data_IF_155701025624
#
_entry.id   IF_155701025624
#
_cell.length_a   1.000
_cell.length_b   1.000
_cell.length_c   1.000
_cell.angle_alpha   90.00
_cell.angle_beta   90.00
_cell.angle_gamma   90.00
#
_symmetry.space_group_name_H-M   'P 1'
#
loop_
_entity.id
_entity.type
_entity.pdbx_description
1 polymer ?
#
# COMPACT_ATOMS: atom_id res chain seq x y z
N UNK A 1 34.31 33.30 9.63
CA UNK A 1 33.84 32.14 8.95
C UNK A 1 32.89 32.58 7.44
N UNK A 2 33.65 32.62 6.28
CA UNK A 2 33.19 33.17 5.02
C UNK A 2 31.33 31.85 4.68
N UNK A 3 30.35 32.74 4.76
CA UNK A 3 29.55 31.80 4.03
C UNK A 3 29.70 31.52 2.66
N UNK A 4 30.18 30.16 3.02
CA UNK A 4 29.73 29.37 1.23
C UNK A 4 28.91 29.90 1.02
N UNK A 5 28.46 30.62 -0.47
CA UNK A 5 27.58 30.97 -0.81
C UNK A 5 27.24 29.52 -1.41
N UNK A 6 26.02 28.86 -1.72
CA UNK A 6 25.32 27.41 -2.19
C UNK A 6 25.73 27.76 -3.27
N UNK A 7 26.27 26.69 -4.20
CA UNK A 7 26.68 26.18 -5.59
C UNK A 7 25.08 26.08 -5.87
N UNK A 8 25.14 27.11 -7.25
CA UNK A 8 23.75 26.68 -7.91
C UNK A 8 24.11 26.56 -9.75
N UNK A 9 24.72 26.03 -9.63
CA UNK A 9 25.18 25.32 -11.09
C UNK A 9 24.09 24.74 -11.84
N UNK A 10 23.86 24.76 -13.02
CA UNK A 10 23.11 24.03 -14.06
C UNK A 10 23.16 22.52 -13.81
N UNK A 11 24.56 21.72 -13.80
CA UNK A 11 24.96 20.99 -13.45
C UNK A 11 24.37 20.06 -11.79
N UNK A 12 24.47 20.79 -11.27
CA UNK A 12 24.15 20.52 -10.26
C UNK A 12 22.54 20.39 -9.89
N UNK A 13 21.92 21.49 -10.86
CA UNK A 13 20.28 21.04 -10.63
C UNK A 13 20.01 20.45 -11.23
N UNK A 14 20.66 19.64 -12.57
CA UNK A 14 20.21 18.47 -13.45
C UNK A 14 20.81 17.16 -12.79
N UNK A 15 21.23 17.06 -12.01
CA UNK A 15 22.17 16.01 -10.97
C UNK A 15 21.02 15.94 -9.47
N UNK A 16 20.79 17.19 -8.99
CA UNK A 16 19.46 16.85 -7.97
C UNK A 16 18.01 16.69 -8.53
N UNK A 17 17.71 16.53 -9.44
CA UNK A 17 16.57 15.91 -10.17
C UNK A 17 16.37 15.23 -10.08
N UNK A 18 17.41 14.51 -11.29
CA UNK A 18 18.06 13.35 -11.47
C UNK A 18 18.06 12.09 -10.46
N UNK A 19 18.75 12.91 -9.32
CA UNK A 19 18.95 11.81 -8.41
C UNK A 19 17.74 11.68 -7.31
N UNK A 20 17.07 12.72 -7.41
CA UNK A 20 15.54 12.91 -6.80
C UNK A 20 14.38 12.02 -7.07
N UNK A 21 14.43 11.88 -8.63
CA UNK A 21 13.17 11.02 -9.36
C UNK A 21 13.90 9.63 -8.95
N UNK A 22 15.31 9.60 -9.05
CA UNK A 22 15.66 7.55 -8.57
C UNK A 22 15.26 7.48 -7.44
N UNK A 23 15.41 8.13 -6.61
CA UNK A 23 15.11 8.27 -5.04
C UNK A 23 13.61 7.97 -5.34
N UNK A 24 12.88 8.60 -5.72
CA UNK A 24 11.25 8.90 -5.43
C UNK A 24 10.95 7.14 -6.27
N UNK A 25 10.98 7.00 -7.69
CA UNK A 25 11.03 5.77 -8.10
C UNK A 25 11.51 4.27 -7.31
N UNK A 26 12.19 3.97 -6.58
CA UNK A 26 13.67 3.43 -6.11
C UNK A 26 12.29 3.20 -4.82
N UNK A 27 12.55 4.52 -4.33
CA UNK A 27 11.97 4.20 -2.45
C UNK A 27 10.73 3.96 -2.56
N UNK A 28 9.57 4.50 -3.98
CA UNK A 28 8.33 3.91 -3.79
C UNK A 28 7.87 2.39 -4.34
N UNK A 29 8.73 2.24 -5.19
CA UNK A 29 8.92 0.53 -5.92
C UNK A 29 9.22 -0.49 -4.23
N UNK A 30 10.85 0.07 -4.29
CA UNK A 30 10.80 -0.82 -2.92
C UNK A 30 10.12 -0.77 -2.29
N UNK A 31 9.44 0.05 -0.88
CA UNK A 31 8.03 0.47 -0.37
C UNK A 31 6.71 -0.72 -0.78
N UNK A 32 6.57 -0.15 -1.92
CA UNK A 32 5.65 -1.15 -2.44
C UNK A 32 5.43 -2.51 -2.36
N UNK A 33 7.29 -3.04 -2.91
CA UNK A 33 7.45 -4.37 -2.47
C UNK A 33 7.31 -5.30 -1.57
N UNK A 34 7.94 -4.50 -0.88
CA UNK A 34 7.72 -4.44 0.95
C UNK A 34 6.52 -4.99 1.46
N UNK A 35 5.71 -3.79 0.55
CA UNK A 35 4.12 -3.77 1.70
C UNK A 35 3.16 -5.01 0.79
N UNK A 36 4.15 -5.94 -0.48
CA UNK A 36 3.16 -6.84 -0.97
C UNK A 36 3.85 -8.39 -0.38
N UNK A 37 4.64 -7.53 1.02
CA UNK A 37 5.23 -8.88 1.58
C UNK A 37 4.65 -9.01 3.03
N UNK A 38 3.69 -7.57 3.55
CA UNK A 38 3.81 -7.14 4.64
C UNK A 38 2.29 -8.54 5.48
N UNK A 39 3.22 -8.54 6.48
CA UNK A 39 2.33 -10.00 7.58
C UNK A 39 1.02 -9.66 7.32
N UNK A 40 0.47 -8.67 7.59
CA UNK A 40 -0.98 -9.14 7.50
C UNK A 40 -1.59 -9.37 6.49
N UNK A 41 -1.02 -8.86 5.17
CA UNK A 41 -1.85 -9.42 3.86
C UNK A 41 -1.13 -10.73 3.94
N UNK A 42 0.10 -11.62 4.63
CA UNK A 42 -0.04 -12.78 4.26
C UNK A 42 -0.84 -13.61 5.18
N UNK A 43 -1.33 -13.36 6.16
CA UNK A 43 -2.15 -13.39 7.59
C UNK A 43 -3.45 -13.46 6.51
N UNK A 44 -3.81 -12.18 5.89
CA UNK A 44 -5.23 -12.08 5.09
C UNK A 44 -5.26 -13.83 4.21
N UNK A 45 -4.59 -13.54 3.68
CA UNK A 45 -4.01 -14.39 2.20
C UNK A 45 -4.37 -15.89 2.76
N UNK A 46 -3.91 -16.51 4.02
CA UNK A 46 -3.97 -17.89 4.81
C UNK A 46 -5.40 -17.85 5.40
N UNK A 47 -6.17 -16.45 5.75
CA UNK A 47 -7.60 -16.61 5.99
C UNK A 47 -8.79 -17.25 5.03
N UNK A 48 -8.14 -16.52 3.67
CA UNK A 48 -8.75 -16.78 2.92
C UNK A 48 -8.65 -18.36 2.13
N UNK A 49 -7.73 -18.62 1.80
CA UNK A 49 -7.35 -20.00 1.84
C UNK A 49 -7.62 -21.21 2.98
N UNK A 50 -8.07 -20.75 4.36
CA UNK A 50 -8.50 -21.43 5.13
C UNK A 50 -10.32 -21.40 4.85
N UNK A 51 -10.36 -20.15 4.46
CA UNK A 51 -12.09 -19.94 4.18
C UNK A 51 -12.30 -20.79 2.81
N UNK A 52 -11.60 -20.95 2.16
CA UNK A 52 -12.00 -21.99 0.83
C UNK A 52 -11.44 -23.39 0.67
N UNK A 53 -11.23 -23.88 1.70
CA UNK A 53 -10.51 -24.76 2.31
C UNK A 53 -12.25 -25.80 2.97
N UNK A 54 -12.22 -24.92 3.55
CA UNK A 54 -13.83 -25.29 4.78
C UNK A 54 -14.86 -25.39 4.11
N UNK A 55 -14.94 -24.22 2.97
CA UNK A 55 -16.41 -24.33 2.11
C UNK A 55 -16.68 -25.95 1.58
N UNK A 56 -18.02 -26.04 1.82
CA UNK A 56 -18.93 -27.19 1.00
C UNK A 56 -18.07 -27.57 -0.08
N UNK A 57 -18.04 -28.73 -0.62
CA UNK A 57 -17.25 -29.04 -2.49
C UNK A 57 -18.27 -28.69 -3.63
N UNK A 58 -19.42 -28.49 -3.43
CA UNK A 58 -20.49 -27.86 -4.15
C UNK A 58 -20.52 -26.84 -4.47
N UNK A 59 -19.77 -25.72 -3.43
CA UNK A 59 -19.68 -24.07 -3.96
C UNK A 59 -18.85 -23.67 -4.85
N UNK A 60 -19.77 -22.92 -5.55
CA UNK A 60 -19.33 -22.08 -6.86
C UNK A 60 -19.21 -20.84 -6.44
N UNK A 61 -17.98 -20.18 -6.91
CA UNK A 61 -17.58 -18.52 -6.84
C UNK A 61 -17.44 -17.81 -8.21
N UNK A 62 -18.32 -16.65 -7.91
CA UNK A 62 -18.83 -15.84 -8.97
C UNK A 62 -18.29 -14.22 -8.84
N UNK A 63 -17.61 -13.83 -9.90
CA UNK A 63 -16.90 -12.36 -9.71
C UNK A 63 -17.65 -11.27 -10.32
N UNK A 64 -18.09 -10.45 -9.05
CA UNK A 64 -19.24 -9.45 -9.47
C UNK A 64 -18.10 -8.34 -9.64
N UNK A 65 -18.38 -7.77 -10.38
CA UNK A 65 -17.08 -6.38 -10.46
C UNK A 65 -16.98 -5.32 -9.75
N UNK A 66 -18.49 -4.68 -9.08
CA UNK A 66 -18.44 -4.18 -8.09
C UNK A 66 -18.31 -4.19 -6.52
N UNK A 67 -18.84 -5.73 -6.14
CA UNK A 67 -19.35 -5.93 -5.24
C UNK A 67 -18.08 -7.09 -4.56
N UNK A 68 -17.46 -7.98 -5.30
CA UNK A 68 -16.22 -8.88 -5.66
C UNK A 68 -16.55 -10.07 -6.04
N UNK A 69 -16.44 -11.58 -4.64
CA UNK A 69 -16.92 -12.62 -5.20
C UNK A 69 -18.03 -13.10 -4.42
N UNK A 70 -18.98 -13.49 -4.98
CA UNK A 70 -19.69 -13.76 -4.60
C UNK A 70 -20.16 -15.72 -4.39
N UNK A 71 -20.56 -16.27 -3.53
CA UNK A 71 -20.41 -17.83 -3.25
C UNK A 71 -22.12 -18.52 -3.32
N UNK A 72 -21.95 -19.66 -3.71
CA UNK A 72 -23.17 -20.06 -4.48
C UNK A 72 -23.39 -21.07 -3.93
N UNK A 73 -24.16 -21.76 -2.76
CA UNK A 73 -24.22 -22.85 -2.15
C UNK A 73 -24.95 -23.53 -1.78
N UNK A 74 -25.18 -24.62 -2.94
CA UNK A 74 -26.31 -25.92 -3.18
C UNK A 74 -26.52 -26.66 -1.60
N UNK A 75 -27.85 -26.15 -1.22
CA UNK A 75 -28.12 -27.14 -0.14
C UNK A 75 -29.24 -27.80 -0.58
N UNK A 76 -28.65 -29.80 0.07
CA UNK A 76 -29.48 -30.56 -0.40
C UNK A 76 -30.51 -30.92 0.64
N UNK A 77 -30.59 -30.52 1.51
CA UNK A 77 -31.75 -30.69 2.05
C UNK A 77 -33.30 -29.65 1.84
N UNK A 78 -32.64 -28.63 1.45
CA UNK A 78 -34.37 -27.37 0.57
C UNK A 78 -34.31 -27.79 -0.66
N UNK A 79 -33.21 -28.45 -1.47
CA UNK A 79 -32.86 -28.40 -2.87
C UNK A 79 -32.73 -27.07 -3.63
N UNK A 80 -32.41 -26.18 -2.82
CA UNK A 80 -32.08 -24.31 -2.73
C UNK A 80 -30.82 -24.46 -3.28
N UNK A 81 -30.71 -23.50 -4.21
CA UNK A 81 -29.22 -22.40 -3.91
C UNK A 81 -29.37 -21.63 -3.34
N UNK A 82 -27.89 -21.22 -2.06
CA UNK A 82 -28.34 -20.22 -1.70
C UNK A 82 -27.19 -18.99 -2.13
N UNK A 83 -26.95 -17.46 -2.54
CA UNK A 83 -26.38 -16.49 -2.79
C UNK A 83 -25.39 -15.83 -1.85
N UNK A 84 -24.32 -15.30 -1.11
CA UNK A 84 -23.67 -15.24 -0.27
C UNK A 84 -22.23 -14.71 -0.79
N UNK A 85 -22.44 -13.14 -0.30
CA UNK A 85 -21.02 -12.55 -0.39
C UNK A 85 -20.12 -13.56 -0.05
N UNK A 86 -18.87 -13.56 -0.61
CA UNK A 86 -17.62 -14.06 -0.34
C UNK A 86 -16.87 -13.37 1.05
N UNK A 87 -16.32 -13.84 1.78
CA UNK A 87 -15.69 -13.40 3.07
C UNK A 87 -14.33 -12.69 2.78
N UNK A 88 -14.31 -12.65 1.26
CA UNK A 88 -12.90 -11.67 0.72
C UNK A 88 -12.91 -11.74 -0.82
N UNK A 89 -12.36 -10.40 -0.40
CA UNK A 89 -12.39 -9.29 -1.68
C UNK A 89 -10.86 -9.32 -2.09
N UNK A 90 -10.55 -9.85 -3.24
CA UNK A 90 -8.95 -9.41 -3.62
C UNK A 90 -8.03 -7.84 -4.07
N UNK A 91 -7.33 -7.36 -3.37
CA UNK A 91 -7.25 -6.22 -3.11
C UNK A 91 -6.61 -5.90 -4.83
N UNK A 92 -7.17 -4.73 -5.39
CA UNK A 92 -7.01 -4.24 -6.88
C UNK A 92 -5.60 -4.18 -7.37
N UNK A 93 -5.23 -3.39 -6.08
CA UNK A 93 -3.86 -3.18 -6.25
C UNK A 93 -2.40 -3.86 -6.34
N UNK A 94 -2.86 -5.21 -5.91
CA UNK A 94 -1.88 -6.27 -5.41
C UNK A 94 -1.57 -6.71 -6.62
N UNK A 95 -0.26 -7.46 -6.97
CA UNK A 95 0.11 -8.48 -8.13
C UNK A 95 -1.07 -9.24 -7.80
N UNK A 96 -0.82 -9.85 -6.68
CA UNK A 96 -1.84 -10.99 -6.54
C UNK A 96 -2.96 -10.89 -7.32
N UNK A 97 -3.75 -9.76 -7.46
CA UNK A 97 -4.95 -9.34 -7.82
C UNK A 97 -5.62 -9.90 -9.51
N UNK A 98 -4.06 -9.70 -9.97
CA UNK A 98 -4.69 -10.41 -11.36
C UNK A 98 -4.58 -12.22 -11.55
N UNK A 99 -4.04 -12.90 -10.42
CA UNK A 99 -4.30 -14.28 -10.36
C UNK A 99 -5.86 -14.81 -10.27
N UNK A 100 -6.48 -14.21 -9.85
CA UNK A 100 -7.65 -13.94 -9.42
C UNK A 100 -8.78 -14.14 -10.54
N UNK A 101 -9.55 -15.39 -10.65
CA UNK A 101 -10.20 -15.33 -12.09
C UNK A 101 -11.56 -14.73 -11.88
N UNK A 102 -11.60 -13.78 -12.81
CA UNK A 102 -12.40 -13.20 -12.91
C UNK A 102 -14.05 -13.31 -13.99
N UNK A 103 -13.90 -14.06 -14.86
CA UNK A 103 -14.68 -14.39 -16.00
C UNK A 103 -15.91 -15.03 -15.87
N UNK A 104 -16.05 -16.32 -15.49
CA UNK A 104 -16.48 -17.54 -15.22
C UNK A 104 -16.88 -17.71 -14.01
N UNK A 105 -18.23 -18.11 -13.73
CA UNK A 105 -18.40 -18.93 -12.22
C UNK A 105 -16.98 -20.04 -12.13
N UNK A 106 -16.59 -20.39 -11.00
CA UNK A 106 -15.31 -21.31 -10.38
C UNK A 106 -15.95 -21.98 -9.76
N UNK A 107 -15.42 -23.50 -9.68
CA UNK A 107 -14.80 -24.29 -9.29
C UNK A 107 -14.27 -24.27 -7.51
N UNK A 108 -14.90 -24.52 -6.36
CA UNK A 108 -13.68 -24.48 -4.85
C UNK A 108 -12.54 -24.71 -5.64
N UNK A 109 -12.52 -26.33 -6.17
CA UNK A 109 -11.05 -26.34 -5.87
C UNK A 109 -9.89 -25.63 -7.08
N UNK A 110 -10.43 -24.93 -8.05
CA UNK A 110 -9.59 -23.89 -8.83
C UNK A 110 -9.81 -22.51 -7.98
N UNK A 111 -9.75 -22.03 -7.21
CA UNK A 111 -10.50 -21.07 -6.39
C UNK A 111 -9.05 -21.27 -4.86
N UNK A 112 -9.67 -22.14 -4.61
CA UNK A 112 -8.44 -22.97 -3.78
C UNK A 112 -6.58 -22.43 -4.37
N UNK A 113 -6.56 -23.56 -5.58
CA UNK A 113 -4.70 -23.65 -6.39
C UNK A 113 -4.88 -22.14 -6.46
N UNK A 114 -5.58 -20.70 -6.84
CA UNK A 114 -5.44 -19.61 -7.11
C UNK A 114 -4.88 -19.18 -5.69
N UNK A 115 -5.19 -19.59 -4.70
CA UNK A 115 -5.17 -19.10 -3.01
C UNK A 115 -3.84 -19.41 -2.92
N UNK A 116 -3.70 -20.68 -2.83
CA UNK A 116 -2.21 -21.20 -2.95
C UNK A 116 -1.29 -19.96 -3.47
N UNK A 117 -0.79 -20.43 -5.26
CA UNK A 117 -0.99 -19.39 -5.41
C UNK A 117 -0.24 -17.97 -5.33
N UNK A 118 -1.34 -17.33 -4.88
CA UNK A 118 -1.28 -15.67 -3.93
C UNK A 118 -0.42 -15.70 -2.86
N UNK A 119 -0.77 -16.95 -1.85
CA UNK A 119 0.10 -16.94 -0.86
C UNK A 119 1.56 -17.28 -1.05
N UNK A 120 1.90 -18.00 -2.29
CA UNK A 120 3.19 -18.35 -2.42
C UNK A 120 4.09 -17.46 -2.72
N UNK A 121 2.86 -16.67 -3.93
CA UNK A 121 3.46 -15.03 -4.07
C UNK A 121 3.85 -14.26 -2.76
N UNK A 122 3.28 -13.96 -1.84
CA UNK A 122 2.96 -12.88 -0.65
C UNK A 122 4.37 -13.84 -0.20
N UNK A 123 4.37 -14.97 0.20
CA UNK A 123 5.40 -15.74 0.70
C UNK A 123 7.23 -15.29 0.13
N UNK A 124 6.96 -15.24 -0.96
CA UNK A 124 8.09 -14.75 -1.76
C UNK A 124 8.28 -13.39 -1.52
N UNK A 125 7.32 -12.47 -1.55
CA UNK A 125 7.26 -11.10 -1.21
C UNK A 125 7.83 -10.76 0.01
N UNK A 126 7.58 -11.76 1.19
CA UNK A 126 7.54 -11.44 2.59
C UNK A 126 9.02 -11.25 2.95
N UNK A 127 9.69 -13.08 2.30
CA UNK A 127 11.07 -13.35 2.58
C UNK A 127 12.30 -12.32 1.74
N UNK A 128 11.68 -11.84 0.39
CA UNK A 128 12.86 -11.35 -0.18
C UNK A 128 12.53 -9.42 0.05
N UNK A 129 11.74 -9.63 -0.06
CA UNK A 129 11.59 -7.75 0.31
C UNK A 129 11.36 -7.58 1.89
N UNK A 130 10.01 -7.94 2.60
CA UNK A 130 9.78 -7.48 3.91
C UNK A 130 11.41 -8.14 4.69
N UNK A 131 11.35 -9.20 4.85
CA UNK A 131 12.29 -9.67 6.17
C UNK A 131 13.69 -9.14 5.43
N UNK A 132 13.89 -9.43 4.43
CA UNK A 132 15.59 -9.03 3.44
C UNK A 132 15.74 -7.72 3.17
N UNK A 133 14.74 -6.56 3.10
CA UNK A 133 14.56 -5.46 3.53
C UNK A 133 15.07 -4.83 4.82
N UNK A 134 14.36 -5.49 5.92
CA UNK A 134 14.06 -4.57 7.52
C UNK A 134 15.72 -5.85 7.63
N UNK A 135 16.41 -6.58 7.37
CA UNK A 135 17.60 -7.25 7.65
C UNK A 135 18.98 -6.72 6.94
N UNK A 136 18.48 -5.95 5.88
CA UNK A 136 19.64 -5.34 4.78
C UNK A 136 19.77 -4.21 5.26
N UNK A 137 18.74 -3.34 5.65
CA UNK A 137 18.39 -2.11 6.08
C UNK A 137 19.63 -2.24 7.88
N UNK A 138 19.06 -3.20 8.51
CA UNK A 138 19.78 -3.01 10.14
C UNK A 138 21.05 -3.44 9.70
N UNK A 139 21.71 -4.35 9.04
CA UNK A 139 22.95 -4.40 9.09
C UNK A 139 23.67 -3.48 8.64
N UNK A 140 23.02 -2.76 7.41
CA UNK A 140 23.63 -1.35 6.93
C UNK A 140 23.78 -0.35 7.78
N UNK A 141 22.93 -0.10 8.55
CA UNK A 141 22.82 0.61 9.79
C UNK A 141 23.62 0.41 11.12
N UNK A 142 24.05 -1.03 11.26
CA UNK A 142 24.85 -1.15 11.84
C UNK A 142 26.38 -1.39 11.50
N UNK A 143 26.45 -1.45 10.45
CA UNK A 143 27.89 -1.98 9.94
C UNK A 143 28.91 -0.63 8.85
N UNK A 144 28.05 0.28 8.18
CA UNK A 144 27.94 1.24 7.47
C UNK A 144 27.96 2.46 7.49
N UNK A 145 26.52 2.81 8.31
CA UNK A 145 26.20 4.24 8.79
C UNK A 145 24.68 4.40 9.16
N UNK A 146 24.89 5.20 10.20
CA UNK A 146 23.58 5.54 10.52
C UNK A 146 22.58 6.19 10.28
N UNK A 147 22.76 6.43 8.81
CA UNK A 147 21.62 7.03 7.95
C UNK A 147 20.60 5.89 7.06
N UNK A 148 21.25 4.87 7.48
CA UNK A 148 20.50 3.63 6.65
C UNK A 148 19.51 3.56 8.15
N UNK A 149 19.67 3.61 9.12
CA UNK A 149 18.82 3.78 10.77
C UNK A 149 17.64 4.89 10.78
N UNK A 150 17.45 5.87 9.88
CA UNK A 150 16.63 6.88 9.30
C UNK A 150 16.04 6.66 8.42
N UNK A 151 16.43 5.59 7.10
CA UNK A 151 15.40 4.51 6.20
C UNK A 151 14.83 3.31 6.81
N UNK A 152 15.75 3.21 7.86
CA UNK A 152 14.70 1.13 8.84
C UNK A 152 13.53 2.10 9.29
N UNK A 153 14.01 3.27 9.73
CA UNK A 153 12.54 4.02 11.02
C UNK A 153 11.65 4.52 9.99
N UNK A 154 11.94 5.10 8.84
CA UNK A 154 11.14 5.70 7.84
C UNK A 154 9.96 3.75 6.97
N UNK A 155 10.80 3.25 6.87
CA UNK A 155 10.29 1.95 6.22
C UNK A 155 9.32 1.15 8.03
N UNK A 156 9.74 1.10 8.93
CA UNK A 156 8.85 0.82 10.08
C UNK A 156 7.56 1.60 9.90
N UNK A 157 7.78 2.18 9.77
CA UNK A 157 6.10 3.57 10.08
C UNK A 157 5.43 3.21 9.35
N UNK A 158 6.16 3.28 7.64
CA UNK A 158 4.77 3.04 6.56
C UNK A 158 4.70 1.70 6.62
N UNK A 159 5.26 0.41 7.25
CA UNK A 159 4.99 -1.14 7.20
C UNK A 159 3.95 -0.84 8.57
N UNK A 160 3.65 -0.14 9.73
CA UNK A 160 3.03 -0.27 10.59
C UNK A 160 1.91 0.49 10.27
N UNK A 161 1.99 1.76 9.58
CA UNK A 161 0.30 2.80 8.68
C UNK A 161 -0.20 1.87 7.89
N UNK A 162 0.07 0.96 7.22
CA UNK A 162 -0.14 0.38 6.15
C UNK A 162 -0.89 -0.74 6.65
N UNK A 163 0.05 -1.43 7.46
CA UNK A 163 -0.79 -2.64 8.33
C UNK A 163 -1.96 -2.34 9.00
N UNK A 164 -1.99 -1.14 8.96
CA UNK A 164 -3.70 -1.11 10.15
C UNK A 164 -4.83 0.09 9.19
N UNK A 165 -4.12 0.41 8.09
CA UNK A 165 -5.23 1.19 7.19
C UNK A 165 -5.33 0.53 6.03
N UNK A 166 -4.73 -0.42 5.46
CA UNK A 166 -4.42 -1.05 4.22
C UNK A 166 -4.20 -0.04 3.08
N UNK A 167 -3.57 1.09 3.14
CA UNK A 167 -3.39 2.05 1.93
C UNK A 167 -2.40 2.42 2.14
N UNK A 168 -1.94 2.47 0.44
CA UNK A 168 -0.65 2.63 0.05
C UNK A 168 -0.20 4.22 0.42
N UNK A 169 0.49 4.66 1.30
CA UNK A 169 1.20 6.01 1.52
C UNK A 169 1.92 6.86 0.76
N UNK A 170 2.01 6.63 -0.69
CA UNK A 170 2.98 6.55 -1.60
C UNK A 170 3.74 7.93 -1.37
N UNK A 171 5.02 7.45 -1.93
CA UNK A 171 5.78 8.73 -2.69
C UNK A 171 5.27 9.58 -3.87
N UNK A 172 4.25 9.27 -4.35
CA UNK A 172 3.69 9.86 -5.81
C UNK A 172 3.09 11.02 -5.95
N UNK A 173 3.29 11.53 -4.46
CA UNK A 173 2.33 12.86 -4.70
C UNK A 173 3.51 14.07 -4.69
N UNK A 174 3.27 14.96 -5.50
CA UNK A 174 3.66 15.73 -5.83
C UNK A 174 4.71 16.69 -4.50
N UNK A 175 4.00 17.05 -3.41
CA UNK A 175 4.85 17.52 -2.74
C UNK A 175 6.30 16.85 -1.94
N UNK A 176 6.19 15.75 -2.13
CA UNK A 176 6.99 14.76 -1.80
C UNK A 176 8.76 14.97 -2.55
N UNK A 177 8.29 15.49 -4.27
CA UNK A 177 9.34 15.17 -5.27
C UNK A 177 9.94 17.05 -4.19
N UNK A 178 9.13 18.11 -4.45
CA UNK A 178 9.82 19.28 -3.19
C UNK A 178 10.48 18.81 -1.91
N UNK A 179 10.09 17.88 -1.14
CA UNK A 179 10.77 18.01 0.23
C UNK A 179 11.58 16.92 0.07
N UNK A 180 12.03 15.95 -1.01
CA UNK A 180 12.69 14.93 -1.61
C UNK A 180 14.13 15.88 -1.75
N UNK A 181 13.52 16.81 -2.89
CA UNK A 181 14.32 17.63 -3.94
C UNK A 181 15.44 18.42 -3.38
N UNK A 182 14.29 18.93 -2.30
CA UNK A 182 15.37 20.13 -1.26
C UNK A 182 16.61 19.27 -0.49
N UNK A 183 16.09 18.23 0.16
CA UNK A 183 16.90 17.58 1.02
C UNK A 183 18.22 16.92 -0.07
N UNK A 184 17.91 16.38 -1.05
CA UNK A 184 18.87 15.69 -2.63
C UNK A 184 19.91 17.26 -2.77
N UNK A 185 19.23 18.35 -2.86
CA UNK A 185 19.85 19.11 -2.86
C UNK A 185 20.78 19.71 -2.04
N UNK A 186 20.32 19.98 -0.93
CA UNK A 186 21.38 20.17 0.10
C UNK A 186 21.81 18.83 0.45
N UNK A 187 22.07 17.61 0.46
CA UNK A 187 22.99 16.27 0.12
C UNK A 187 24.06 16.55 -0.57
N UNK A 188 23.36 17.10 -1.78
CA UNK A 188 24.81 17.14 -2.48
C UNK A 188 25.76 18.39 -2.27
N UNK A 189 25.51 19.30 -1.43
CA UNK A 189 26.42 20.01 -1.13
C UNK A 189 27.64 19.91 -0.11
N UNK A 190 27.23 18.37 0.34
CA UNK A 190 28.26 18.05 0.67
C UNK A 190 28.48 17.94 2.92
N UNK A 191 29.20 17.22 3.35
CA UNK A 191 29.91 17.96 4.64
C UNK A 191 28.70 17.89 5.70
N UNK A 192 28.39 19.21 6.60
CA UNK A 192 28.17 18.64 7.79
C UNK A 192 26.47 18.35 7.15
N UNK A 193 26.18 19.29 6.07
CA UNK A 193 24.95 19.12 5.63
C UNK A 193 24.18 17.73 5.18
N UNK A 194 24.72 17.04 4.83
CA UNK A 194 24.17 15.62 4.36
C UNK A 194 23.36 14.99 5.82
N UNK A 195 24.17 15.30 6.89
CA UNK A 195 23.23 14.29 7.80
C UNK A 195 22.32 15.12 8.36
N UNK A 196 22.28 16.42 8.15
CA UNK A 196 20.96 17.39 8.33
C UNK A 196 20.12 16.96 7.35
N UNK A 197 20.13 17.09 5.73
CA UNK A 197 19.15 16.78 4.88
C UNK A 197 18.70 15.10 5.23
N UNK A 198 19.73 14.51 5.09
CA UNK A 198 18.91 12.63 5.57
C UNK A 198 17.96 13.13 6.49
N UNK A 199 18.53 13.35 7.76
CA UNK A 199 17.43 13.49 9.27
C UNK A 199 16.30 14.53 8.98
N UNK A 200 16.42 15.37 8.03
CA UNK A 200 15.40 16.36 8.60
C UNK A 200 14.33 15.76 7.52
N UNK A 201 14.82 15.00 6.06
CA UNK A 201 13.67 14.37 5.35
C UNK A 201 13.33 13.28 5.64
N UNK A 202 13.70 12.29 6.13
CA UNK A 202 13.42 10.90 7.36
C UNK A 202 12.24 11.64 8.18
N UNK A 203 12.41 12.47 9.07
CA UNK A 203 11.69 12.80 9.94
C UNK A 203 10.14 13.71 9.29
N UNK A 204 10.36 14.42 8.12
CA UNK A 204 9.20 14.93 7.56
C UNK A 204 8.54 13.93 7.31
N UNK A 205 8.87 12.79 6.35
CA UNK A 205 8.09 11.70 6.25
C UNK A 205 7.74 11.16 6.70
N UNK A 206 8.67 10.71 7.60
CA UNK A 206 7.72 10.30 9.12
C UNK A 206 6.54 10.26 9.29
N UNK A 207 6.28 12.08 9.95
CA UNK A 207 5.26 12.67 10.43
C UNK A 207 4.31 12.90 9.26
N UNK A 208 4.72 12.76 8.09
CA UNK A 208 3.61 13.41 7.14
C UNK A 208 3.04 11.33 6.58
N UNK A 209 3.67 10.53 6.71
CA UNK A 209 2.84 8.68 7.21
C UNK A 209 2.44 8.62 8.41
N UNK A 210 3.09 9.13 9.47
CA UNK A 210 2.13 9.60 10.48
C UNK A 210 0.47 10.23 10.71
N UNK A 211 0.58 11.49 10.23
CA UNK A 211 -0.33 12.17 9.76
C UNK A 211 -1.44 11.57 9.10
N UNK A 212 -0.70 10.98 7.81
CA UNK A 212 -2.03 10.17 7.05
C UNK A 212 -3.02 9.45 7.50
N UNK A 213 -1.94 8.54 8.79
CA UNK A 213 -2.52 7.20 9.43
C UNK A 213 -3.70 7.80 10.38
N UNK A 214 -2.94 9.02 10.94
CA UNK A 214 -4.10 9.05 12.13
C UNK A 214 -5.11 9.58 11.27
N UNK A 215 -5.39 10.59 10.58
CA UNK A 215 -6.48 11.03 9.44
C UNK A 215 -7.01 9.48 8.87
N UNK A 216 -6.94 8.27 8.71
CA UNK A 216 -7.22 7.26 8.25
C UNK A 216 -7.81 6.56 9.26
N UNK A 217 -7.43 7.00 10.01
CA UNK A 217 -8.36 5.96 12.20
C UNK A 217 -9.01 6.44 12.30
N UNK A 218 -9.05 7.90 12.17
CA UNK A 218 -9.37 8.47 13.20
C UNK A 218 -11.56 8.65 12.76
N UNK A 219 -12.18 8.18 14.18
CA UNK A 219 -13.83 8.31 14.08
C UNK A 219 -13.97 9.73 13.38
N UNK A 220 -13.08 10.87 13.64
CA UNK A 220 -14.02 11.90 13.27
C UNK A 220 -13.92 12.63 11.94
N UNK A 221 -12.88 12.00 11.08
CA UNK A 221 -12.40 12.08 9.97
C UNK A 221 -13.24 11.25 8.74
N UNK A 222 -13.97 10.06 9.35
CA UNK A 222 -14.69 9.03 8.94
C UNK A 222 -15.87 10.00 8.77
N UNK A 223 -16.14 11.02 10.02
CA UNK A 223 -18.31 11.11 9.93
C UNK A 223 -17.70 12.30 9.09
N UNK A 224 -16.81 13.28 8.92
CA UNK A 224 -16.71 14.60 7.94
C UNK A 224 -16.67 13.91 6.42
N UNK A 225 -16.12 12.95 6.10
CA UNK A 225 -15.72 12.42 5.05
C UNK A 225 -17.66 11.74 4.35
N UNK A 226 -17.87 10.97 5.22
CA UNK A 226 -19.40 10.56 5.12
C UNK A 226 -20.38 11.17 5.05
N UNK A 227 -20.46 12.26 6.16
CA UNK A 227 -21.24 14.08 5.77
C UNK A 227 -21.15 14.42 4.52
N UNK A 228 -19.60 14.25 4.01
CA UNK A 228 -19.47 14.81 2.57
C UNK A 228 -20.03 14.37 1.23
N UNK A 229 -20.05 12.61 1.92
CA UNK A 229 -20.74 11.88 0.50
C UNK A 229 -22.40 11.96 0.78
N UNK A 230 -22.38 11.71 1.68
CA UNK A 230 -24.04 12.40 1.81
C UNK A 230 -24.77 13.93 1.83
N UNK A 231 -23.80 14.80 1.64
CA UNK A 231 -24.37 16.20 0.99
C UNK A 231 -24.12 16.19 -0.63
N UNK A 232 -23.39 15.16 -0.82
CA UNK A 232 -23.06 15.19 -2.54
C UNK A 232 -24.40 14.81 -2.89
N UNK A 233 -24.99 13.24 -2.34
CA UNK A 233 -26.40 13.06 -3.24
C UNK A 233 -27.28 13.88 -2.99
N UNK A 234 -27.71 14.45 -1.89
CA UNK A 234 -28.65 15.61 -1.57
C UNK A 234 -29.06 16.89 -2.78
N UNK A 235 -27.92 16.75 -3.66
CA UNK A 235 -28.04 17.94 -5.05
C UNK A 235 -28.71 16.61 -5.76
N UNK A 236 -28.69 15.61 -6.26
CA UNK A 236 -28.91 15.19 -7.51
C UNK A 236 -30.66 14.21 -7.21
N UNK A 237 -31.15 14.51 -6.16
CA UNK A 237 -32.58 14.35 -5.66
C UNK A 237 -33.28 14.91 -6.68
N UNK A 238 -33.16 16.48 -6.52
CA UNK A 238 -33.78 17.22 -7.12
C UNK A 238 -34.05 17.56 -8.17
N UNK A 239 -32.87 17.08 -9.51
CA UNK A 239 -33.17 17.18 -11.02
C UNK A 239 -34.38 15.79 -11.42
N UNK A 240 -34.80 14.95 -10.48
CA UNK A 240 -35.79 14.45 -11.00
C UNK A 240 -37.26 14.49 -11.10
N UNK A 241 -37.47 15.80 -10.28
CA UNK A 241 -38.58 15.87 -10.19
C UNK A 241 -39.06 17.42 -10.28
N UNK A 242 -39.14 17.86 -11.73
CA UNK A 242 -39.46 18.48 -12.79
C UNK A 242 -39.63 18.23 -13.96
N UNK A 243 -40.08 17.11 -14.23
CA UNK A 243 -39.91 16.22 -15.70
C UNK A 243 -41.33 15.50 -15.72
N UNK A 244 -42.52 15.83 -15.20
CA UNK A 244 -43.85 14.73 -15.06
C UNK A 244 -44.83 15.99 -15.04
#
# INVERSE_FOLDING_TARGET
MAARLMDTSLDLVLSAVWLTARVIFFGTFGLYLVTQGNPRELQGTVRIFHYLNVAPPTTVFRWQKREGYEVIVYNSATDEEEVKPALFQPVRWSPTYLLWPKKRPQPKNVMVRTALLALLVRLVFFVCFFLGSFLLVGWLAVTESWHWGVALGVMAVHQLAFARTITYFVWLRGWLFVVVGLGVWVYLQGGAFETIAVCTVGALVTIAILGQWYMATSRRFQHVRDLGVLSGDVGDTRAGFLNG
#
